data_IF_797037453745
#
_entry.id   IF_797037453745
#
_cell.length_a   1.000
_cell.length_b   1.000
_cell.length_c   1.000
_cell.angle_alpha   90.00
_cell.angle_beta   90.00
_cell.angle_gamma   90.00
#
_symmetry.space_group_name_H-M   'P 1'
#
loop_
_entity.id
_entity.type
_entity.pdbx_description
1 polymer ?
#
# COMPACT_ATOMS: atom_id res chain seq x y z
N UNK A 1 18.76 19.52 3.60
CA UNK A 1 18.45 20.18 2.50
C UNK A 1 17.07 19.10 2.35
N UNK A 2 16.11 20.59 2.42
CA UNK A 2 14.74 20.18 1.86
C UNK A 2 14.08 19.67 0.69
N UNK A 3 13.87 18.74 0.20
CA UNK A 3 13.74 17.77 -0.64
C UNK A 3 12.20 18.12 -1.04
N UNK A 4 11.60 19.52 -1.50
CA UNK A 4 10.20 19.73 -2.03
C UNK A 4 10.50 18.80 -3.81
N UNK A 5 9.77 17.56 -3.59
CA UNK A 5 9.37 16.85 -4.76
C UNK A 5 8.46 17.15 -5.32
N UNK A 6 8.65 17.83 -5.99
CA UNK A 6 7.67 18.13 -7.33
C UNK A 6 6.50 17.33 -7.27
N UNK A 7 5.64 17.44 -7.26
CA UNK A 7 4.35 16.13 -7.85
C UNK A 7 4.24 15.75 -9.35
N UNK A 8 4.04 14.64 -9.34
CA UNK A 8 4.69 14.17 -10.63
C UNK A 8 3.42 14.82 -11.87
N UNK A 9 3.71 14.70 -12.60
CA UNK A 9 2.84 15.22 -13.83
C UNK A 9 0.98 14.88 -14.00
N UNK A 10 1.27 13.42 -13.85
CA UNK A 10 0.05 12.70 -13.52
C UNK A 10 -1.02 13.05 -11.97
N UNK A 11 0.20 13.24 -11.50
CA UNK A 11 -0.55 13.83 -9.61
C UNK A 11 -1.03 15.27 -9.18
N UNK A 12 -0.29 15.88 -10.88
CA UNK A 12 -0.59 17.19 -10.85
C UNK A 12 -2.12 17.59 -12.02
N UNK A 13 -1.83 16.35 -12.49
CA UNK A 13 -3.60 16.29 -13.33
C UNK A 13 -4.72 15.66 -12.19
N UNK A 14 -4.55 14.96 -11.32
CA UNK A 14 -5.63 14.75 -10.74
C UNK A 14 -5.69 15.89 -9.51
N UNK A 15 -4.72 16.58 -9.05
CA UNK A 15 -5.10 17.80 -8.08
C UNK A 15 -5.63 19.01 -8.79
N UNK A 16 -5.42 18.97 -10.17
CA UNK A 16 -6.17 20.46 -11.29
C UNK A 16 -7.06 19.58 -11.38
N UNK A 17 -7.70 18.58 -11.51
CA UNK A 17 -9.34 18.15 -11.78
C UNK A 17 -10.45 18.38 -10.95
N UNK A 18 -9.60 18.56 -9.54
CA UNK A 18 -10.49 18.43 -7.99
C UNK A 18 -10.66 17.48 -7.56
N UNK A 19 -10.56 16.01 -8.04
CA UNK A 19 -11.08 15.03 -7.95
C UNK A 19 -10.25 14.38 -6.78
N UNK A 20 -9.02 15.41 -6.57
CA UNK A 20 -8.48 14.96 -4.78
C UNK A 20 -7.73 16.05 -4.67
N UNK A 21 -7.68 16.69 -3.55
CA UNK A 21 -7.53 17.80 -3.23
C UNK A 21 -6.10 17.93 -2.20
N UNK A 22 -4.73 18.35 -2.27
CA UNK A 22 -4.44 18.13 -1.28
C UNK A 22 -4.36 18.46 0.31
N UNK A 23 -4.25 17.57 1.14
CA UNK A 23 -4.79 18.31 2.42
C UNK A 23 -3.34 18.74 3.59
N UNK A 24 -2.78 19.69 3.67
CA UNK A 24 -1.75 20.09 4.19
C UNK A 24 -1.88 19.48 5.82
N UNK A 25 -0.83 18.69 5.91
CA UNK A 25 -1.05 17.92 7.26
C UNK A 25 -1.09 16.83 7.39
N UNK A 26 -1.92 16.20 6.66
CA UNK A 26 -1.74 14.44 6.63
C UNK A 26 -0.33 14.38 6.25
N UNK A 27 0.63 14.32 7.36
CA UNK A 27 2.15 13.84 7.05
C UNK A 27 1.26 12.62 8.15
N UNK A 28 1.62 11.48 7.67
CA UNK A 28 2.43 10.28 8.37
C UNK A 28 3.04 11.09 9.81
N UNK A 29 2.86 10.84 11.09
CA UNK A 29 3.69 11.51 11.89
C UNK A 29 5.26 11.83 11.56
N UNK A 30 5.77 13.46 11.28
CA UNK A 30 7.12 13.12 11.00
C UNK A 30 7.78 12.19 11.95
N UNK A 31 8.73 11.43 11.64
CA UNK A 31 9.90 10.29 12.26
C UNK A 31 10.34 11.02 13.52
N UNK A 32 10.14 12.63 13.96
CA UNK A 32 10.47 13.19 14.81
C UNK A 32 9.16 12.45 16.16
N UNK A 33 7.92 12.13 15.90
CA UNK A 33 6.87 11.91 16.62
C UNK A 33 6.70 10.19 16.47
N UNK A 34 6.97 9.56 15.72
CA UNK A 34 7.13 8.12 16.15
C UNK A 34 8.50 7.34 16.79
N UNK A 35 8.51 6.54 17.24
CA UNK A 35 9.95 5.82 18.17
C UNK A 35 10.88 5.94 16.91
N UNK A 36 12.25 6.64 16.72
CA UNK A 36 12.89 6.40 16.11
C UNK A 36 12.98 4.52 15.53
N UNK A 37 12.91 4.50 13.96
CA UNK A 37 12.76 3.28 13.55
C UNK A 37 14.24 2.70 13.85
N UNK A 38 14.32 1.38 14.29
CA UNK A 38 15.13 0.91 14.69
C UNK A 38 16.36 0.96 13.30
N UNK A 39 17.83 1.33 14.23
CA UNK A 39 18.57 1.35 12.84
C UNK A 39 18.85 0.30 12.11
N UNK A 40 18.22 -1.44 12.58
CA UNK A 40 18.02 -2.56 11.53
C UNK A 40 17.09 -3.09 11.99
N UNK A 41 16.28 -2.89 10.37
CA UNK A 41 14.99 -3.92 10.20
C UNK A 41 15.07 -5.34 11.06
N UNK A 42 13.59 -5.29 12.10
CA UNK A 42 13.91 -6.57 13.17
C UNK A 42 13.36 -8.03 12.43
N UNK A 43 12.26 -7.49 10.81
CA UNK A 43 11.76 -8.57 10.01
C UNK A 43 11.46 -7.58 8.49
N UNK A 44 11.65 -8.35 7.75
CA UNK A 44 10.92 -7.81 6.17
C UNK A 44 9.51 -8.09 6.45
N UNK A 45 9.00 -7.32 5.44
CA UNK A 45 7.60 -7.55 5.03
C UNK A 45 6.73 -7.75 3.77
N UNK A 46 6.03 -8.61 3.11
CA UNK A 46 5.24 -8.01 1.96
C UNK A 46 3.88 -7.32 1.98
N UNK A 47 3.59 -6.23 1.29
CA UNK A 47 2.12 -6.05 1.92
C UNK A 47 1.11 -6.34 0.05
N UNK A 48 0.47 -7.33 0.08
CA UNK A 48 -0.51 -7.20 -0.58
C UNK A 48 -2.02 -6.67 -0.84
N UNK A 49 -2.41 -6.33 -1.70
CA UNK A 49 -3.65 -5.41 -1.25
C UNK A 49 -3.44 -4.10 -0.81
N UNK A 50 -2.04 -3.35 -1.23
CA UNK A 50 -1.62 -2.62 -0.09
C UNK A 50 -2.50 -1.19 0.30
N UNK A 51 -3.81 -0.60 -0.41
CA UNK A 51 -4.30 -0.01 -0.60
C UNK A 51 -3.64 1.35 -0.74
N UNK A 52 -3.95 2.34 0.38
CA UNK A 52 -2.67 3.61 0.76
C UNK A 52 -1.71 3.42 1.90
N UNK A 53 -1.78 1.90 2.07
CA UNK A 53 -0.44 1.71 3.16
C UNK A 53 -0.77 1.80 4.54
N UNK A 54 -1.78 1.10 4.85
CA UNK A 54 -2.13 0.98 6.39
C UNK A 54 -0.92 -0.10 7.12
N UNK A 55 -1.27 -0.94 6.63
CA UNK A 55 -0.13 -2.05 7.31
C UNK A 55 0.92 -1.63 7.20
N UNK A 56 1.97 -1.10 6.50
CA UNK A 56 3.23 -0.21 6.11
C UNK A 56 3.34 0.78 7.59
N UNK A 57 2.50 1.58 7.41
CA UNK A 57 2.46 2.50 9.03
C UNK A 57 2.44 1.75 9.92
N UNK A 58 1.95 0.94 10.06
CA UNK A 58 1.76 0.60 11.46
C UNK A 58 3.54 -0.44 11.92
N UNK A 59 3.54 -1.15 10.76
CA UNK A 59 4.61 -2.02 10.33
C UNK A 59 6.06 -1.33 10.86
N UNK A 60 5.77 -0.41 10.25
CA UNK A 60 7.50 0.17 9.86
C UNK A 60 8.02 0.76 11.18
N UNK A 61 6.64 1.16 11.81
CA UNK A 61 7.13 1.82 13.86
C UNK A 61 7.14 0.85 14.33
N UNK A 62 7.04 -0.76 14.15
CA UNK A 62 7.62 -1.67 14.79
C UNK A 62 8.90 -2.47 14.49
N UNK A 63 9.63 -1.96 13.60
CA UNK A 63 10.92 -2.10 12.93
C UNK A 63 10.84 -2.57 11.63
N UNK A 64 9.64 -3.01 11.16
CA UNK A 64 9.67 -3.43 9.77
C UNK A 64 10.16 -2.97 8.97
N UNK A 65 10.09 -3.69 7.62
CA UNK A 65 10.89 -3.19 6.35
C UNK A 65 10.15 -4.35 5.21
N UNK A 66 9.49 -3.16 4.67
CA UNK A 66 8.31 -3.55 3.37
C UNK A 66 9.93 -3.59 2.23
N UNK A 67 9.59 -5.01 1.72
CA UNK A 67 10.37 -5.44 0.46
C UNK A 67 9.61 -5.51 -0.57
N UNK A 68 8.32 -6.10 -0.78
CA UNK A 68 7.12 -5.87 -2.08
C UNK A 68 6.27 -5.22 -1.58
N UNK A 69 5.35 -4.49 -2.36
CA UNK A 69 4.06 -3.69 -2.00
C UNK A 69 2.72 -4.55 -3.54
N UNK A 70 1.83 -4.67 -3.68
CA UNK A 70 1.33 -4.94 -4.68
C UNK A 70 -0.32 -4.09 -4.51
N UNK A 71 -0.72 -3.05 -4.91
CA UNK A 71 -1.84 -2.15 -5.30
C UNK A 71 -2.39 -2.11 -6.82
N UNK A 72 -3.63 -2.38 -6.63
CA UNK A 72 -4.15 -2.16 -8.55
C UNK A 72 -4.38 -1.33 -8.64
N UNK A 73 -5.53 -0.37 -8.21
CA UNK A 73 -5.81 0.77 -7.65
C UNK A 73 -4.86 1.96 -7.88
N UNK A 74 -5.16 2.94 -9.29
CA UNK A 74 -3.84 4.09 -9.18
C UNK A 74 -4.05 4.84 -8.13
N UNK A 75 -5.28 5.26 -7.97
CA UNK A 75 -5.63 6.16 -6.97
C UNK A 75 -4.54 6.02 -5.73
N UNK A 76 -5.21 4.75 -4.88
CA UNK A 76 -4.79 4.23 -4.19
C UNK A 76 -2.88 3.98 -4.01
N UNK A 77 -2.34 3.57 -5.15
CA UNK A 77 -1.05 3.42 -5.59
C UNK A 77 -0.37 4.81 -5.65
N UNK A 78 -0.80 5.84 -6.13
CA UNK A 78 -0.25 7.23 -6.27
C UNK A 78 -0.01 7.50 -4.59
N UNK A 79 -1.23 7.42 -3.70
CA UNK A 79 -1.40 7.77 -2.41
C UNK A 79 0.01 7.00 -1.66
N UNK A 80 0.46 5.39 -2.00
CA UNK A 80 1.04 4.96 -1.19
C UNK A 80 2.26 5.19 -1.90
N UNK A 81 2.61 5.94 -3.02
CA UNK A 81 4.43 6.50 -3.73
C UNK A 81 4.27 7.58 -2.79
N UNK A 82 3.68 8.43 -2.88
CA UNK A 82 3.85 9.99 -2.06
C UNK A 82 3.61 9.87 -0.73
N UNK A 83 3.50 8.36 -0.14
CA UNK A 83 3.95 8.38 1.31
C UNK A 83 5.11 7.82 1.79
N UNK A 84 5.66 7.03 1.08
CA UNK A 84 6.88 6.10 1.04
C UNK A 84 7.44 6.17 0.06
N UNK A 85 7.69 6.59 -1.12
CA UNK A 85 8.77 7.05 -1.86
C UNK A 85 9.00 5.70 -2.47
N UNK A 86 7.95 4.91 -2.53
CA UNK A 86 7.87 3.39 -3.56
C UNK A 86 6.62 3.26 -4.33
N UNK A 87 6.79 2.94 -5.41
CA UNK A 87 5.00 2.72 -5.98
C UNK A 87 4.83 0.99 -6.27
N UNK A 88 3.94 0.55 -5.61
CA UNK A 88 3.59 -0.72 -5.95
C UNK A 88 3.52 -1.20 -7.02
N UNK A 89 3.41 -2.82 -7.19
CA UNK A 89 3.58 -3.67 -8.05
C UNK A 89 2.69 -3.69 -8.98
N UNK A 90 1.31 -3.10 -8.69
CA UNK A 90 0.15 -3.42 -9.44
C UNK A 90 -0.45 -4.40 -9.59
N UNK A 91 -1.06 -5.20 -9.94
CA UNK A 91 -1.86 -6.34 -10.19
C UNK A 91 -1.52 -7.75 -9.94
N UNK A 92 -1.29 -8.10 -8.48
CA UNK A 92 -0.71 -9.24 -8.07
C UNK A 92 -0.89 -10.29 -8.90
N UNK A 93 -1.78 -10.87 -9.69
CA UNK A 93 -1.98 -12.06 -10.66
C UNK A 93 -1.26 -11.63 -11.77
N UNK A 94 -0.79 -10.33 -11.77
CA UNK A 94 0.39 -10.30 -13.32
C UNK A 94 1.97 -10.48 -12.88
N UNK A 95 2.15 -10.78 -11.38
CA UNK A 95 3.25 -10.85 -10.93
C UNK A 95 3.98 -12.42 -10.75
N UNK A 96 4.99 -12.18 -11.00
CA UNK A 96 5.54 -13.91 -10.60
C UNK A 96 6.04 -14.42 -9.08
N UNK A 97 5.82 -15.03 -8.95
CA UNK A 97 6.11 -15.46 -7.42
C UNK A 97 7.45 -15.27 -7.36
N UNK A 98 8.60 -15.87 -8.00
CA UNK A 98 9.95 -15.76 -8.07
C UNK A 98 10.58 -14.08 -7.92
N UNK A 99 9.65 -13.41 -8.42
CA UNK A 99 9.62 -12.07 -8.41
C UNK A 99 9.66 -11.03 -7.32
N UNK A 100 8.53 -11.94 -6.25
CA UNK A 100 8.69 -11.12 -4.76
C UNK A 100 9.76 -11.45 -3.93
N UNK A 101 10.65 -10.48 -3.45
CA UNK A 101 11.98 -10.89 -2.47
C UNK A 101 11.40 -11.85 -1.04
N UNK A 102 12.39 -12.49 -0.55
CA UNK A 102 12.08 -13.13 0.66
C UNK A 102 11.40 -12.01 1.77
N UNK A 103 10.26 -12.78 2.57
CA UNK A 103 9.99 -11.54 3.49
C UNK A 103 10.23 -12.72 4.55
N UNK A 104 9.61 -12.35 5.90
CA UNK A 104 9.30 -12.83 7.27
C UNK A 104 8.06 -12.70 7.37
N UNK A 105 7.40 -11.48 7.11
CA UNK A 105 5.64 -11.59 7.35
C UNK A 105 4.92 -11.28 6.08
N UNK A 106 3.42 -11.81 5.98
CA UNK A 106 3.10 -11.48 4.80
C UNK A 106 1.82 -10.27 4.99
N UNK A 107 1.54 -9.59 4.68
CA UNK A 107 0.00 -9.06 4.61
C UNK A 107 -0.92 -8.82 3.73
N UNK A 108 -1.98 -9.55 3.69
CA UNK A 108 -3.39 -9.26 2.76
C UNK A 108 -4.57 -8.38 3.20
N UNK A 109 -4.68 -7.04 2.15
CA UNK A 109 -5.99 -6.43 2.91
C UNK A 109 -6.61 -6.78 1.99
N UNK A 110 -7.35 -7.96 1.87
CA UNK A 110 -7.74 -8.33 0.16
C UNK A 110 -9.13 -7.95 0.18
N UNK A 111 -9.60 -7.77 -0.67
CA UNK A 111 -11.21 -6.87 -1.35
C UNK A 111 -12.41 -7.48 0.09
N UNK A 112 -13.02 -7.15 0.81
CA UNK A 112 -14.25 -7.82 1.34
C UNK A 112 -15.48 -7.54 0.53
N UNK A 113 -15.39 -6.69 -0.17
CA UNK A 113 -17.04 -6.58 -0.68
C UNK A 113 -17.76 -7.42 -1.22
N UNK A 114 -17.35 -9.04 -1.47
CA UNK A 114 -17.96 -9.80 -1.60
C UNK A 114 -18.80 -10.60 -0.49
N UNK A 115 -18.08 -10.39 1.01
CA UNK A 115 -18.16 -11.06 2.24
C UNK A 115 -19.10 -10.23 3.12
N UNK A 116 -19.16 -8.74 2.73
CA UNK A 116 -19.85 -7.90 3.21
C UNK A 116 -21.71 -7.52 3.35
N UNK A 117 -22.32 -7.78 4.49
CA UNK A 117 -23.68 -7.61 4.60
C UNK A 117 -24.32 -6.21 3.56
N UNK A 118 -23.61 -5.60 3.30
CA UNK A 118 -23.78 -4.19 2.59
C UNK A 118 -23.05 -4.70 1.00
N UNK A 119 -22.35 -6.08 0.87
CA UNK A 119 -22.15 -6.09 -0.70
C UNK A 119 -23.03 -7.02 -0.86
N UNK A 120 -22.65 -7.20 -2.60
CA UNK A 120 -23.61 -8.49 -3.78
C UNK A 120 -23.39 -9.83 -3.22
N UNK A 121 -22.50 -9.78 -1.89
CA UNK A 121 -22.97 -11.42 -1.29
C UNK A 121 -22.66 -12.51 -2.35
N UNK A 122 -21.24 -12.25 -3.21
CA UNK A 122 -21.22 -13.27 -4.20
C UNK A 122 -20.22 -13.93 -3.80
N UNK A 123 -20.08 -14.14 -2.29
CA UNK A 123 -19.14 -14.98 -1.88
C UNK A 123 -17.42 -15.06 -2.76
N UNK A 124 -17.68 -16.28 -3.03
CA UNK A 124 -15.97 -16.86 -3.80
C UNK A 124 -16.96 -16.78 -5.31
N UNK A 125 -17.61 -16.93 -5.78
CA UNK A 125 -18.09 -17.04 -7.02
C UNK A 125 -17.72 -15.90 -7.44
N UNK A 126 -17.64 -14.12 -6.59
CA UNK A 126 -17.33 -13.25 -7.37
C UNK A 126 -15.83 -13.01 -7.62
N UNK A 127 -14.96 -13.14 -8.57
CA UNK A 127 -13.79 -12.83 -8.48
C UNK A 127 -13.07 -11.92 -7.92
N UNK A 128 -12.82 -11.21 -7.36
CA UNK A 128 -12.68 -10.56 -6.22
C UNK A 128 -13.08 -11.21 -4.68
N UNK A 129 -13.87 -12.03 -4.51
CA UNK A 129 -13.84 -13.18 -3.40
C UNK A 129 -13.28 -14.50 -4.03
N UNK A 130 -12.17 -14.34 -4.40
CA UNK A 130 -10.87 -15.57 -4.96
C UNK A 130 -9.75 -14.93 -4.64
N UNK A 131 -9.31 -13.41 -4.35
CA UNK A 131 -8.24 -12.96 -4.46
C UNK A 131 -7.44 -13.77 -2.85
N UNK A 132 -8.48 -14.24 -2.21
CA UNK A 132 -7.36 -14.76 -0.97
C UNK A 132 -6.39 -15.96 -1.47
N UNK A 133 -6.47 -16.60 -2.84
CA UNK A 133 -5.62 -17.17 -3.75
C UNK A 133 -4.33 -17.00 -3.85
N UNK A 134 -3.88 -15.64 -4.25
CA UNK A 134 -3.00 -14.68 -4.12
C UNK A 134 -1.97 -15.01 -2.70
N UNK A 135 -2.31 -15.58 -1.86
CA UNK A 135 -2.19 -14.81 -0.29
C UNK A 135 -1.50 -16.54 -0.09
N UNK A 136 -1.57 -17.61 -0.45
CA UNK A 136 -1.66 -18.91 -0.05
C UNK A 136 -0.88 -20.15 -0.88
#
# INVERSE_FOLDING_TARGET
MEGDVAPWPEIQKLLDSGDVTWVPGLRVPRQSSLKEVPAQSSFSFCELFAGIGGFRLGLDVLGGHCVFASEIDKHAAATYALNFGETPAGDITECAEQDIPDFDLLTAGFPCQSFTTAGIRGGLDDPRGQMYREVC
#
